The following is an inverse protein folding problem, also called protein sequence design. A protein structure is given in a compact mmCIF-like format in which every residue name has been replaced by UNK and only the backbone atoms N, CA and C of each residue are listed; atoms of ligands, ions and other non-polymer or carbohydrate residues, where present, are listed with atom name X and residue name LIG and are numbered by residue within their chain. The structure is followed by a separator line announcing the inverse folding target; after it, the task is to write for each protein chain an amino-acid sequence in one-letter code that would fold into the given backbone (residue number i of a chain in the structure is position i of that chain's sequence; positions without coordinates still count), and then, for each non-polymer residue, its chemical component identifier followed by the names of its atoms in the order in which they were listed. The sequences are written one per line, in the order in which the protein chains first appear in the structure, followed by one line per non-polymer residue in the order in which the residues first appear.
data_IF_625839893722
#
_entry.id   IF_625839893722
#
_cell.length_a   1.000
_cell.length_b   1.000
_cell.length_c   1.000
_cell.angle_alpha   90.00
_cell.angle_beta   90.00
_cell.angle_gamma   90.00
#
_symmetry.space_group_name_H-M   'P 1'
#
loop_
_entity.id
_entity.type
_entity.pdbx_description
1 polymer ?
#
# COMPACT_ATOMS: atom_id res chain seq x y z
N UNK A 1 -71.32 16.55 31.69
CA UNK A 1 -71.27 18.29 31.13
C UNK A 1 -71.42 18.64 32.64
N UNK A 2 -70.21 19.82 32.93
CA UNK A 2 -69.89 19.72 34.02
C UNK A 2 -70.95 21.17 34.79
N UNK A 3 -71.20 21.34 35.87
CA UNK A 3 -72.15 22.34 36.36
C UNK A 3 -71.09 23.66 36.56
N UNK A 4 -73.00 24.93 35.81
CA UNK A 4 -72.57 25.78 35.98
C UNK A 4 -71.81 27.01 36.92
N UNK A 5 -71.73 26.53 38.45
CA UNK A 5 -71.01 27.00 39.31
C UNK A 5 -69.63 26.66 39.54
N UNK A 6 -69.48 25.40 39.11
CA UNK A 6 -67.92 24.94 38.67
C UNK A 6 -67.08 26.28 37.71
N UNK A 7 -67.72 26.25 36.83
CA UNK A 7 -67.33 26.84 35.47
C UNK A 7 -66.79 28.25 36.04
N UNK A 8 -67.42 28.94 36.69
CA UNK A 8 -67.10 30.22 37.44
C UNK A 8 -66.27 30.57 38.50
N UNK A 9 -65.77 29.58 38.80
CA UNK A 9 -64.31 29.56 39.96
C UNK A 9 -63.50 29.22 39.31
N UNK A 10 -63.92 28.33 37.76
CA UNK A 10 -62.65 27.82 37.15
C UNK A 10 -61.63 29.36 36.48
N UNK A 11 -63.04 29.93 35.70
CA UNK A 11 -62.29 31.16 35.05
C UNK A 11 -61.62 31.98 35.73
N UNK A 12 -62.27 32.64 37.34
CA UNK A 12 -61.39 33.38 38.15
C UNK A 12 -60.16 32.72 38.96
N UNK A 13 -59.67 32.03 38.80
CA UNK A 13 -58.80 31.41 39.02
C UNK A 13 -57.54 31.71 37.78
N UNK A 14 -57.73 31.70 36.63
CA UNK A 14 -57.01 32.29 35.28
C UNK A 14 -56.72 33.38 35.32
N UNK A 15 -57.43 34.93 36.10
CA UNK A 15 -57.11 36.19 36.25
C UNK A 15 -56.49 36.08 36.99
N UNK A 16 -55.67 35.53 38.29
CA UNK A 16 -55.04 35.62 39.62
C UNK A 16 -53.50 35.34 39.13
N UNK A 17 -53.02 35.18 38.25
CA UNK A 17 -52.22 34.80 37.14
C UNK A 17 -52.11 35.25 36.29
N UNK A 18 -51.29 36.52 36.04
CA UNK A 18 -51.27 37.27 34.73
C UNK A 18 -50.42 36.33 33.51
N UNK A 19 -51.20 35.72 33.25
CA UNK A 19 -50.29 34.84 31.93
C UNK A 19 -51.46 34.13 31.01
N UNK A 20 -51.18 34.57 29.79
CA UNK A 20 -52.72 34.03 28.57
C UNK A 20 -52.57 32.24 28.61
N UNK A 21 -52.99 31.57 29.39
CA UNK A 21 -53.64 30.44 29.12
C UNK A 21 -54.55 29.71 28.50
N UNK A 22 -54.61 30.11 27.66
CA UNK A 22 -55.88 29.48 26.83
C UNK A 22 -55.79 27.89 26.43
N UNK A 23 -56.71 27.21 27.05
CA UNK A 23 -56.02 25.41 26.70
C UNK A 23 -55.87 25.26 25.51
N UNK A 24 -54.81 24.46 25.78
CA UNK A 24 -54.51 23.96 24.15
C UNK A 24 -55.53 23.39 24.05
N UNK A 25 -55.35 23.18 22.00
CA UNK A 25 -57.03 22.00 21.94
C UNK A 25 -55.96 20.57 22.34
N UNK A 26 -56.71 19.54 22.73
CA UNK A 26 -56.02 17.95 22.66
C UNK A 26 -56.08 17.57 21.13
N UNK A 27 -54.72 16.88 20.97
CA UNK A 27 -54.40 16.84 19.53
C UNK A 27 -55.24 15.39 19.39
N UNK A 28 -56.43 15.89 18.22
CA UNK A 28 -57.40 14.71 17.76
C UNK A 28 -56.38 13.33 16.91
N UNK A 29 -56.75 12.18 17.26
CA UNK A 29 -56.44 10.87 16.90
C UNK A 29 -56.49 11.33 14.76
N UNK A 30 -55.37 11.53 14.03
CA UNK A 30 -56.06 11.54 13.14
C UNK A 30 -55.65 10.06 12.50
N UNK A 31 -56.49 9.58 12.13
CA UNK A 31 -56.35 8.55 11.22
C UNK A 31 -55.14 8.12 10.20
N UNK A 32 -54.27 7.33 10.77
CA UNK A 32 -52.67 7.12 10.51
C UNK A 32 -52.79 7.34 8.74
N UNK A 33 -52.91 8.41 8.42
CA UNK A 33 -52.64 8.89 6.79
C UNK A 33 -51.56 8.12 6.00
N UNK A 34 -51.91 6.94 5.25
CA UNK A 34 -51.36 6.50 4.41
C UNK A 34 -50.24 6.82 3.85
N UNK A 35 -49.04 7.18 4.66
CA UNK A 35 -47.86 7.91 3.76
C UNK A 35 -47.10 7.76 2.69
N UNK A 36 -48.33 8.07 0.90
CA UNK A 36 -48.04 7.69 0.18
C UNK A 36 -46.41 8.09 -0.05
N UNK A 37 -45.82 7.67 -0.48
CA UNK A 37 -44.11 8.05 -1.00
C UNK A 37 -44.23 8.88 -2.16
N UNK A 38 -43.94 10.00 -1.96
CA UNK A 38 -43.92 10.78 -3.25
C UNK A 38 -42.66 10.04 -4.07
N UNK A 39 -42.98 9.43 -4.94
CA UNK A 39 -42.38 9.01 -5.33
C UNK A 39 -41.24 10.34 -6.63
N UNK A 40 -40.13 10.90 -5.73
CA UNK A 40 -39.56 11.60 -6.62
C UNK A 40 -39.37 11.15 -8.33
N UNK A 41 -40.59 11.44 -9.27
CA UNK A 41 -39.74 11.22 -10.32
C UNK A 41 -38.85 12.34 -10.99
N UNK A 42 -37.61 11.56 -10.67
CA UNK A 42 -36.96 12.66 -11.60
C UNK A 42 -37.19 12.79 -13.05
N UNK A 43 -37.31 14.46 -13.03
CA UNK A 43 -37.73 14.90 -14.60
C UNK A 43 -36.03 15.01 -15.08
N UNK A 44 -36.17 14.18 -15.93
CA UNK A 44 -35.06 13.99 -17.19
C UNK A 44 -35.10 15.27 -17.87
N UNK A 45 -35.11 16.37 -18.20
CA UNK A 45 -35.29 17.52 -18.82
C UNK A 45 -35.34 16.90 -20.49
N UNK A 46 -36.39 16.37 -20.89
CA UNK A 46 -36.39 15.82 -21.95
C UNK A 46 -37.08 16.89 -22.75
N UNK A 47 -36.90 17.71 -23.21
CA UNK A 47 -37.19 18.76 -24.57
C UNK A 47 -36.80 19.02 -25.14
N UNK A 48 -35.13 18.32 -25.21
CA UNK A 48 -34.45 17.85 -26.51
C UNK A 48 -33.89 16.81 -26.52
N UNK A 49 -34.42 15.85 -25.80
CA UNK A 49 -33.86 14.42 -25.15
C UNK A 49 -32.69 13.57 -26.48
N UNK A 50 -33.50 13.45 -27.77
CA UNK A 50 -32.33 12.92 -28.86
C UNK A 50 -31.27 13.59 -29.08
N UNK A 51 -30.96 15.08 -28.74
CA UNK A 51 -29.70 15.23 -28.60
C UNK A 51 -28.91 15.02 -27.98
N UNK A 52 -29.69 15.42 -26.54
CA UNK A 52 -28.74 14.86 -25.07
C UNK A 52 -28.08 13.25 -25.41
N UNK A 53 -28.89 12.38 -25.85
CA UNK A 53 -29.38 11.28 -25.51
C UNK A 53 -27.57 10.62 -26.62
N UNK A 54 -27.95 11.41 -27.45
CA UNK A 54 -26.83 11.17 -28.41
C UNK A 54 -24.96 11.99 -27.81
N UNK A 55 -25.78 12.96 -27.69
CA UNK A 55 -23.99 13.53 -27.05
C UNK A 55 -23.70 12.43 -25.70
N UNK A 56 -24.80 11.59 -25.07
CA UNK A 56 -24.60 11.06 -24.28
C UNK A 56 -23.22 9.52 -24.87
N UNK A 57 -24.59 8.83 -25.92
CA UNK A 57 -23.98 7.51 -26.20
C UNK A 57 -22.17 8.35 -27.06
N UNK A 58 -21.69 9.28 -27.56
CA UNK A 58 -20.81 10.02 -28.21
C UNK A 58 -19.77 9.99 -26.89
N UNK A 59 -19.94 10.58 -26.08
CA UNK A 59 -19.09 10.55 -24.82
C UNK A 59 -18.71 9.31 -24.03
N UNK A 60 -19.65 8.44 -24.16
CA UNK A 60 -19.58 7.05 -23.38
C UNK A 60 -18.80 6.30 -24.17
N UNK A 61 -18.91 6.46 -25.84
CA UNK A 61 -18.28 5.72 -26.71
C UNK A 61 -16.70 6.06 -26.57
N UNK A 62 -16.44 7.07 -26.32
CA UNK A 62 -15.16 8.23 -26.26
C UNK A 62 -14.09 7.27 -24.83
N UNK A 63 -14.89 6.96 -23.58
CA UNK A 63 -14.68 6.67 -22.36
C UNK A 63 -13.77 5.11 -22.95
N UNK A 64 -15.20 4.53 -23.31
CA UNK A 64 -14.73 3.19 -23.61
C UNK A 64 -13.34 3.15 -24.56
N UNK A 65 -13.71 3.80 -25.41
CA UNK A 65 -12.23 3.68 -26.49
C UNK A 65 -10.86 3.81 -25.47
N UNK A 66 -11.22 5.08 -24.49
CA UNK A 66 -9.92 5.32 -23.59
C UNK A 66 -9.95 4.34 -23.10
N UNK A 67 -10.46 3.56 -22.30
CA UNK A 67 -10.72 2.16 -21.54
C UNK A 67 -10.15 0.71 -21.86
N UNK A 68 -9.82 0.71 -23.11
CA UNK A 68 -9.11 -0.44 -24.13
C UNK A 68 -7.69 0.11 -24.27
N UNK A 69 -7.62 1.57 -24.37
CA UNK A 69 -6.21 1.84 -24.56
C UNK A 69 -5.38 1.63 -23.24
N UNK A 70 -6.07 2.13 -22.12
CA UNK A 70 -5.18 2.24 -20.98
C UNK A 70 -5.08 0.77 -20.38
N UNK A 71 -6.29 0.02 -20.70
CA UNK A 71 -5.88 -1.71 -20.15
C UNK A 71 -4.55 -2.45 -21.28
N UNK A 72 -4.66 -1.85 -22.33
CA UNK A 72 -3.66 -2.23 -23.69
C UNK A 72 -2.29 -2.00 -22.98
N UNK A 73 -2.07 -0.60 -22.43
CA UNK A 73 -1.01 -0.02 -22.08
C UNK A 73 -0.67 -1.04 -20.83
N UNK A 74 -1.66 -0.93 -19.91
CA UNK A 74 -1.25 -2.12 -18.27
C UNK A 74 -0.92 -2.86 -18.74
N UNK A 75 -1.71 -3.87 -19.86
CA UNK A 75 -0.68 -5.30 -20.10
C UNK A 75 0.46 -4.98 -20.47
N UNK A 76 0.68 -4.32 -21.39
CA UNK A 76 2.27 -4.01 -21.69
C UNK A 76 3.69 -3.63 -20.55
N UNK A 77 2.78 -3.49 -19.59
CA UNK A 77 3.86 -2.84 -18.53
C UNK A 77 3.83 -3.83 -17.71
N UNK A 78 2.46 -4.40 -17.50
CA UNK A 78 2.77 -6.10 -16.84
C UNK A 78 3.81 -6.87 -17.48
N UNK A 79 3.70 -6.90 -18.67
CA UNK A 79 5.12 -8.00 -19.65
C UNK A 79 6.51 -7.32 -19.34
N UNK A 80 6.56 -6.12 -19.83
CA UNK A 80 7.68 -5.62 -19.03
C UNK A 80 8.13 -5.75 -17.54
N UNK A 81 7.39 -5.56 -16.68
CA UNK A 81 7.75 -5.51 -15.27
C UNK A 81 8.16 -7.22 -15.41
N UNK A 82 7.11 -8.38 -15.42
CA UNK A 82 7.38 -10.10 -15.53
C UNK A 82 8.66 -10.21 -16.01
N UNK A 83 9.40 -9.50 -16.89
CA UNK A 83 10.56 -9.62 -18.32
C UNK A 83 11.41 -9.54 -17.14
N UNK A 84 11.98 -8.26 -16.66
CA UNK A 84 12.67 -7.70 -15.61
C UNK A 84 12.74 -8.45 -14.37
N UNK A 85 11.90 -9.18 -14.19
CA UNK A 85 11.67 -9.64 -12.70
C UNK A 85 12.70 -10.97 -12.97
N UNK A 86 12.15 -11.96 -13.84
CA UNK A 86 12.34 -12.94 -14.56
C UNK A 86 14.08 -12.39 -14.78
N UNK A 87 14.48 -11.88 -15.17
CA UNK A 87 16.02 -11.03 -15.47
C UNK A 87 16.69 -10.78 -14.53
N UNK A 88 15.92 -10.01 -13.69
CA UNK A 88 16.49 -10.36 -12.19
C UNK A 88 17.03 -11.37 -11.55
N UNK A 89 15.75 -12.48 -11.59
CA UNK A 89 16.24 -13.31 -10.59
C UNK A 89 17.25 -14.48 -11.33
N UNK A 90 17.41 -14.09 -12.73
CA UNK A 90 18.46 -15.06 -13.61
C UNK A 90 19.76 -14.51 -12.87
N UNK A 91 19.91 -12.95 -12.69
CA UNK A 91 21.18 -12.01 -12.14
C UNK A 91 21.37 -13.17 -10.94
N UNK A 92 20.22 -12.95 -10.05
CA UNK A 92 20.64 -13.50 -8.91
C UNK A 92 21.24 -14.95 -8.92
N UNK A 93 20.59 -15.72 -9.91
CA UNK A 93 21.12 -17.40 -9.63
C UNK A 93 22.79 -17.35 -10.10
N UNK A 94 22.73 -16.49 -11.10
CA UNK A 94 24.35 -16.18 -11.40
C UNK A 94 25.37 -15.71 -10.35
N UNK A 95 25.21 -15.32 -9.52
CA UNK A 95 25.93 -14.62 -8.32
C UNK A 95 25.36 -15.64 -7.46
N UNK A 96 24.79 -16.43 -6.90
CA UNK A 96 24.46 -17.55 -5.98
C UNK A 96 25.70 -18.69 -6.68
N UNK A 97 25.23 -19.17 -7.38
CA UNK A 97 26.35 -19.93 -8.34
C UNK A 97 27.75 -19.18 -8.17
N UNK A 98 28.33 -18.41 -8.69
CA UNK A 98 29.46 -17.39 -8.62
C UNK A 98 30.26 -17.69 -6.67
N UNK A 99 29.11 -17.02 -5.82
CA UNK A 99 29.19 -17.05 -4.29
C UNK A 99 29.50 -18.25 -4.67
N UNK A 100 28.54 -19.59 -4.47
CA UNK A 100 28.71 -21.35 -4.37
C UNK A 100 30.58 -21.43 -5.18
N UNK A 101 30.93 -21.20 -6.24
CA UNK A 101 32.14 -21.48 -6.62
C UNK A 101 33.11 -20.46 -5.96
N UNK A 102 33.08 -19.53 -5.57
CA UNK A 102 33.76 -19.10 -4.71
C UNK A 102 34.00 -19.57 -3.18
N UNK A 103 33.05 -19.54 -2.72
CA UNK A 103 33.22 -20.79 -1.24
C UNK A 103 34.01 -21.92 -1.50
N UNK A 104 34.00 -22.82 -2.76
CA UNK A 104 34.01 -23.67 -3.28
C UNK A 104 35.81 -23.95 -3.15
N UNK A 105 35.98 -22.71 -3.58
CA UNK A 105 37.34 -22.68 -4.04
C UNK A 105 38.23 -21.50 -2.85
N UNK A 106 37.60 -20.98 -2.46
CA UNK A 106 38.18 -20.71 -0.80
C UNK A 106 37.75 -21.60 0.68
N UNK A 107 37.74 -22.60 -0.12
CA UNK A 107 38.33 -23.52 1.06
C UNK A 107 39.42 -23.88 0.91
N UNK A 108 39.43 -23.84 2.53
CA UNK A 108 41.24 -24.21 2.25
C UNK A 108 41.49 -25.68 1.90
N UNK A 109 40.51 -26.25 1.65
CA UNK A 109 40.89 -28.06 1.53
C UNK A 109 41.25 -27.79 -0.11
N UNK A 110 40.68 -27.16 -0.93
CA UNK A 110 40.95 -26.71 -2.44
C UNK A 110 41.65 -26.28 -2.73
N UNK A 111 42.86 -24.54 -1.86
CA UNK A 111 43.55 -24.48 -1.66
C UNK A 111 44.81 -25.23 -1.29
N UNK A 112 44.82 -26.02 -0.54
CA UNK A 112 45.78 -27.29 -0.16
C UNK A 112 45.93 -28.06 -1.31
N UNK A 113 44.28 -28.91 -1.69
CA UNK A 113 44.82 -29.84 -2.29
C UNK A 113 45.46 -29.57 -4.01
N UNK A 114 45.00 -28.19 -4.03
CA UNK A 114 45.87 -27.26 -5.45
C UNK A 114 47.00 -26.93 -5.45
N UNK A 115 47.48 -26.19 -3.70
CA UNK A 115 48.96 -25.97 -3.75
C UNK A 115 49.84 -27.71 -3.25
N UNK A 116 48.94 -28.42 -2.96
CA UNK A 116 50.37 -29.86 -2.85
C UNK A 116 50.37 -30.43 -4.10
N UNK A 117 48.95 -30.14 -4.69
CA UNK A 117 49.01 -31.35 -6.15
C UNK A 117 49.20 -30.76 -7.35
N UNK A 118 49.19 -29.35 -7.33
CA UNK A 118 49.37 -28.49 -8.49
C UNK A 118 50.80 -27.79 -8.95
N UNK A 119 50.98 -27.15 -7.04
CA UNK A 119 51.71 -26.42 -7.50
C UNK A 119 53.07 -26.68 -6.71
N UNK A 120 53.04 -28.16 -6.63
CA UNK A 120 54.68 -28.91 -5.71
C UNK A 120 54.67 -28.19 -4.57
N UNK A 121 53.72 -27.24 -3.85
CA UNK A 121 53.74 -27.06 -2.66
C UNK A 121 54.13 -28.13 -1.55
N UNK A 122 54.73 -28.13 -1.14
CA UNK A 122 54.68 -29.08 0.64
C UNK A 122 54.39 -28.43 2.00
N UNK A 123 53.69 -28.91 3.14
CA UNK A 123 52.85 -28.39 4.29
C UNK A 123 54.21 -28.26 5.09
N UNK A 124 54.91 -27.13 5.30
CA UNK A 124 56.21 -26.68 6.27
C UNK A 124 56.55 -27.69 7.44
N UNK A 125 56.96 -28.49 7.97
CA UNK A 125 57.53 -29.04 9.04
C UNK A 125 57.75 -27.99 10.41
N UNK A 126 57.76 -28.78 11.34
CA UNK A 126 58.18 -28.39 12.86
C UNK A 126 59.31 -26.87 12.73
N UNK A 127 59.83 -27.59 12.20
CA UNK A 127 61.54 -26.87 12.49
C UNK A 127 61.54 -25.62 11.00
N UNK A 128 60.64 -25.35 10.22
CA UNK A 128 60.58 -24.30 9.10
C UNK A 128 59.37 -23.43 9.45
N UNK A 129 58.80 -23.32 10.55
CA UNK A 129 57.96 -22.37 10.91
C UNK A 129 58.42 -20.84 11.79
N UNK A 130 58.53 -19.70 11.29
CA UNK A 130 59.17 -18.38 11.78
C UNK A 130 58.53 -18.11 12.50
N UNK A 131 58.60 -17.65 13.70
CA UNK A 131 57.41 -17.12 14.53
C UNK A 131 57.68 -15.51 14.31
N UNK A 132 56.66 -14.73 13.84
CA UNK A 132 56.50 -13.29 13.78
C UNK A 132 56.45 -12.71 15.26
N UNK A 133 57.26 -12.12 16.16
CA UNK A 133 57.20 -11.36 17.40
C UNK A 133 56.77 -9.91 17.10
N UNK A 134 56.28 -9.09 18.67
CA UNK A 134 55.97 -7.93 18.11
C UNK A 134 57.47 -7.03 17.64
N UNK A 135 58.15 -7.62 18.33
CA UNK A 135 59.64 -6.58 18.06
C UNK A 135 59.41 -6.59 15.93
N UNK A 136 59.06 -8.10 15.40
CA UNK A 136 59.35 -7.96 14.29
C UNK A 136 57.81 -7.03 13.27
N UNK A 137 57.59 -6.47 13.81
CA UNK A 137 56.01 -5.92 13.16
C UNK A 137 56.78 -4.56 12.71
N UNK A 138 56.45 -3.86 11.71
CA UNK A 138 56.82 -2.93 10.88
C UNK A 138 55.99 -1.55 11.33
N UNK A 139 57.39 -0.70 11.63
CA UNK A 139 56.50 0.88 12.42
C UNK A 139 55.36 1.51 11.53
N UNK A 140 54.93 1.18 10.12
CA UNK A 140 54.09 1.71 9.49
C UNK A 140 52.88 0.34 9.18
N UNK A 141 53.09 -0.23 10.15
CA UNK A 141 51.78 -1.33 10.31
C UNK A 141 51.72 -2.12 9.10
N UNK A 142 51.71 -3.71 9.11
CA UNK A 142 51.52 -4.47 8.37
C UNK A 142 50.34 -4.34 6.75
N UNK A 143 49.57 -3.41 6.94
CA UNK A 143 48.31 -3.28 6.12
C UNK A 143 49.06 -1.88 5.10
N UNK A 144 49.54 -1.36 5.06
CA UNK A 144 50.43 -0.07 4.56
C UNK A 144 51.44 -0.70 3.91
N UNK A 145 51.98 -1.34 4.19
CA UNK A 145 53.32 -2.40 3.25
C UNK A 145 52.69 -3.11 2.48
N UNK A 146 51.57 -3.76 3.21
CA UNK A 146 50.89 -4.64 2.04
C UNK A 146 50.04 -3.99 0.76
N UNK A 147 49.45 -2.61 1.19
CA UNK A 147 49.30 -2.08 0.38
C UNK A 147 50.25 -1.42 -0.62
N UNK A 148 51.63 -1.03 -0.09
CA UNK A 148 52.34 -0.44 -0.92
C UNK A 148 52.84 -1.82 -2.71
N UNK A 149 52.97 -2.64 -1.25
CA UNK A 149 53.83 -4.21 -2.46
C UNK A 149 52.72 -4.66 -3.35
N UNK A 150 51.39 -5.00 -2.94
CA UNK A 150 50.13 -5.25 -4.43
C UNK A 150 49.89 -4.15 -4.99
N UNK A 151 50.32 -2.88 -5.30
CA UNK A 151 49.81 -1.69 -6.56
C UNK A 151 50.60 -0.97 -6.49
N UNK A 152 51.99 -1.48 -6.30
CA UNK A 152 53.14 -0.59 -6.85
C UNK A 152 53.75 -2.39 -7.35
#
# INVERSE_FOLDING_TARGET
MIDAERWYEYQKNYQKYGFDMKPRPEPEFEPRRHRKRRVKKVAVPFGNGKKIAFSAVLVTGIIMIMLIIVTAYAANIRYDINTMIKENNALTGEIENLQAKLYSTNNINYIESRAIGELGMTYPDSGERIYITEDDMPEDGFGEVLKEKAYN
#
